data_IF_525934504236
#
_entry.id   IF_525934504236
#
_cell.length_a   1.000
_cell.length_b   1.000
_cell.length_c   1.000
_cell.angle_alpha   90.00
_cell.angle_beta   90.00
_cell.angle_gamma   90.00
#
_symmetry.space_group_name_H-M   'P 1'
#
loop_
_entity.id
_entity.type
_entity.pdbx_description
1 polymer ?
#
# COMPACT_ATOMS: atom_id res chain seq x y z
N UNK A 1 23.58 2.56 24.70
CA UNK A 1 24.33 3.53 24.44
C UNK A 1 23.18 4.71 24.57
N UNK A 2 23.83 6.12 24.80
CA UNK A 2 23.24 7.08 25.00
C UNK A 2 21.77 7.28 24.19
N UNK A 3 22.72 7.17 22.70
CA UNK A 3 22.55 8.18 21.64
C UNK A 3 20.45 7.67 21.33
N UNK A 4 19.80 6.36 21.99
CA UNK A 4 18.79 5.72 22.09
C UNK A 4 18.03 7.02 23.04
N UNK A 5 18.45 6.87 24.10
CA UNK A 5 17.87 7.65 25.13
C UNK A 5 17.57 9.08 24.83
N UNK A 6 18.31 9.49 23.93
CA UNK A 6 17.97 11.13 23.47
C UNK A 6 16.47 11.32 22.44
N UNK A 7 16.16 9.70 21.95
CA UNK A 7 15.27 10.52 20.98
C UNK A 7 13.47 11.43 21.60
N UNK A 8 13.49 11.74 20.96
CA UNK A 8 12.36 12.38 21.36
C UNK A 8 10.75 12.68 20.34
N UNK A 9 10.20 12.40 21.08
CA UNK A 9 8.66 12.65 19.89
C UNK A 9 8.64 14.04 19.51
N UNK A 10 8.21 13.88 17.92
CA UNK A 10 8.53 15.31 17.67
C UNK A 10 7.02 15.98 17.59
N UNK A 11 6.16 15.22 18.10
CA UNK A 11 4.68 16.08 18.26
C UNK A 11 4.80 16.73 20.18
N UNK A 12 5.42 16.00 20.77
CA UNK A 12 4.95 16.46 22.34
C UNK A 12 6.29 16.71 23.23
N UNK A 13 7.58 16.57 21.84
CA UNK A 13 8.76 16.58 22.69
C UNK A 13 9.09 16.68 24.49
N UNK A 14 8.73 15.34 24.63
CA UNK A 14 9.04 14.33 25.35
C UNK A 14 9.82 13.12 24.83
N UNK A 15 11.10 12.56 26.26
CA UNK A 15 11.54 11.45 25.89
C UNK A 15 10.59 10.59 25.22
N UNK A 16 11.07 9.84 24.12
CA UNK A 16 10.54 8.41 23.98
C UNK A 16 10.52 7.07 24.27
N UNK A 17 11.66 6.94 25.58
CA UNK A 17 12.00 6.07 26.68
C UNK A 17 10.71 5.68 27.57
N UNK A 18 10.11 6.80 27.79
CA UNK A 18 8.89 6.89 28.99
C UNK A 18 7.90 5.98 28.42
N UNK A 19 7.87 5.87 26.80
CA UNK A 19 6.70 5.29 26.08
C UNK A 19 6.37 4.84 26.55
N UNK A 20 4.85 4.24 26.29
CA UNK A 20 4.47 2.76 26.23
C UNK A 20 4.61 1.76 25.17
N UNK A 21 4.22 2.68 24.46
CA UNK A 21 3.85 2.27 22.96
C UNK A 21 4.76 3.27 21.61
N UNK A 22 5.36 2.66 20.55
CA UNK A 22 6.30 3.27 19.58
C UNK A 22 6.18 2.87 18.78
N UNK A 23 6.14 3.46 17.46
CA UNK A 23 6.63 2.93 15.89
C UNK A 23 7.29 4.00 15.71
N UNK A 24 7.91 3.51 14.60
CA UNK A 24 8.72 4.21 13.49
C UNK A 24 7.62 4.42 11.95
N UNK A 25 8.37 5.79 11.59
CA UNK A 25 7.17 6.09 10.46
C UNK A 25 8.90 6.03 9.36
N UNK A 26 8.78 5.45 8.10
CA UNK A 26 9.40 6.04 7.05
C UNK A 26 9.37 6.58 6.42
N UNK A 27 9.86 7.90 5.91
CA UNK A 27 9.33 8.88 5.05
C UNK A 27 10.70 9.16 4.10
N UNK A 28 11.01 9.18 2.73
CA UNK A 28 12.17 9.45 2.11
C UNK A 28 13.19 9.01 2.92
N UNK A 29 13.28 7.50 2.85
CA UNK A 29 14.38 7.26 3.24
C UNK A 29 14.72 7.28 4.91
N UNK A 30 14.23 8.48 5.52
CA UNK A 30 14.46 8.70 6.94
C UNK A 30 13.30 8.26 8.11
N UNK A 31 14.36 7.77 8.91
CA UNK A 31 12.91 6.75 10.05
C UNK A 31 12.69 7.97 11.32
N UNK A 32 11.30 7.81 11.49
CA UNK A 32 10.62 9.10 12.47
C UNK A 32 10.47 8.18 13.74
N UNK A 33 10.71 8.24 14.95
CA UNK A 33 10.19 7.45 16.22
C UNK A 33 9.14 8.14 16.38
N UNK A 34 8.09 8.15 16.65
CA UNK A 34 6.66 8.58 17.34
C UNK A 34 6.15 7.81 18.30
N UNK A 35 5.50 8.56 19.62
CA UNK A 35 4.76 7.82 20.26
C UNK A 35 3.63 7.23 19.79
N UNK A 36 2.96 6.49 19.75
CA UNK A 36 1.56 5.80 19.41
C UNK A 36 0.36 6.76 19.77
N UNK A 37 0.27 6.73 21.00
CA UNK A 37 -0.75 6.88 21.71
C UNK A 37 -1.15 8.65 21.32
N UNK A 38 0.00 9.70 21.11
CA UNK A 38 0.43 10.98 20.52
C UNK A 38 -0.52 10.86 19.15
N UNK A 39 0.42 10.17 18.59
CA UNK A 39 0.04 10.40 17.17
C UNK A 39 -1.18 10.15 16.74
N UNK A 40 -1.63 9.23 17.74
CA UNK A 40 -2.89 8.28 17.24
C UNK A 40 -4.14 9.72 17.47
N UNK A 41 -4.54 10.48 18.60
CA UNK A 41 -4.72 11.40 18.91
C UNK A 41 -4.70 12.66 18.10
N UNK A 42 -3.55 12.96 17.70
CA UNK A 42 -3.07 13.85 16.54
C UNK A 42 -4.28 13.52 15.15
N UNK A 43 -4.01 12.19 14.93
CA UNK A 43 -4.05 12.10 13.43
C UNK A 43 -5.74 12.69 13.99
N UNK A 44 -7.08 12.13 14.79
CA UNK A 44 -8.49 12.14 15.32
C UNK A 44 -8.49 13.78 14.93
N UNK A 45 -7.21 14.60 15.61
CA UNK A 45 -7.83 16.14 15.67
C UNK A 45 -7.73 16.63 14.40
N UNK A 46 -6.45 16.48 13.57
CA UNK A 46 -5.82 16.89 12.45
C UNK A 46 -6.14 16.61 11.15
N UNK A 47 -6.16 14.88 11.51
CA UNK A 47 -6.71 14.22 9.98
C UNK A 47 -5.70 13.27 9.23
N UNK A 48 -5.90 13.86 8.30
CA UNK A 48 -4.80 13.30 7.45
C UNK A 48 -3.18 13.89 6.67
N UNK A 49 -2.78 14.49 8.04
CA UNK A 49 -1.41 15.12 7.68
C UNK A 49 -0.26 14.96 8.84
N UNK A 50 0.75 15.00 8.14
CA UNK A 50 1.94 14.38 9.24
C UNK A 50 1.92 15.56 10.11
N UNK A 51 2.26 15.01 11.59
CA UNK A 51 2.26 16.03 12.63
C UNK A 51 3.17 16.97 12.39
N UNK A 52 4.05 16.47 12.67
CA UNK A 52 5.67 16.92 12.32
C UNK A 52 6.05 18.43 10.98
N UNK A 53 5.58 18.08 9.70
CA UNK A 53 5.93 18.26 8.63
C UNK A 53 4.92 19.48 7.55
N UNK A 54 3.46 19.16 8.21
CA UNK A 54 2.17 19.40 7.44
C UNK A 54 2.15 19.23 6.35
N UNK A 55 3.18 17.76 5.86
CA UNK A 55 2.53 17.31 4.30
C UNK A 55 1.10 16.44 4.61
N UNK A 56 0.27 16.18 4.05
CA UNK A 56 -0.62 15.05 3.52
C UNK A 56 -0.09 13.97 3.72
N UNK A 57 -0.88 12.84 4.29
CA UNK A 57 -0.35 11.37 4.70
C UNK A 57 -0.86 10.81 2.84
N UNK A 58 0.08 9.84 2.16
CA UNK A 58 -0.16 9.37 0.97
C UNK A 58 -0.85 8.74 1.78
N UNK A 59 -1.53 7.49 0.72
CA UNK A 59 -2.16 6.41 0.70
C UNK A 59 -1.36 5.11 1.48
N UNK A 60 0.32 4.83 0.74
CA UNK A 60 1.09 4.32 1.62
C UNK A 60 0.97 4.47 3.05
N UNK A 61 1.21 6.31 3.45
CA UNK A 61 1.47 6.08 5.07
C UNK A 61 0.17 5.63 5.90
N UNK A 62 -1.42 6.31 5.22
CA UNK A 62 -2.55 5.68 5.97
C UNK A 62 -2.44 3.89 5.87
N UNK A 63 -1.84 3.42 4.70
CA UNK A 63 -2.17 1.90 5.31
C UNK A 63 -0.78 1.29 6.00
N UNK A 64 0.19 1.91 6.30
CA UNK A 64 1.32 1.49 6.92
C UNK A 64 1.10 2.47 8.44
N UNK A 65 0.51 3.02 8.67
CA UNK A 65 -0.39 2.99 10.08
C UNK A 65 -1.39 2.59 10.48
N UNK A 66 -2.08 2.26 9.73
CA UNK A 66 -3.60 0.94 9.70
C UNK A 66 -3.00 0.12 10.29
N UNK A 67 -1.53 -0.48 9.74
CA UNK A 67 -1.07 -1.68 10.24
C UNK A 67 -0.28 -1.18 11.71
N UNK A 68 0.33 -0.63 12.27
CA UNK A 68 0.62 -0.23 13.35
C UNK A 68 -0.58 -0.52 14.35
N UNK A 69 -1.61 0.02 14.07
CA UNK A 69 -3.18 0.26 14.97
C UNK A 69 -3.48 -1.27 14.87
N UNK A 70 -3.25 -2.16 13.82
CA UNK A 70 -3.75 -3.70 14.62
C UNK A 70 -2.35 -4.01 14.91
N UNK A 71 -1.45 -3.91 15.27
CA UNK A 71 -0.36 -4.06 16.04
C UNK A 71 -0.90 -4.13 17.30
N UNK A 72 -1.10 -2.99 17.84
CA UNK A 72 -1.03 -2.31 18.97
C UNK A 72 -2.78 -2.59 19.20
N UNK A 73 -3.38 -3.55 18.61
CA UNK A 73 -4.95 -3.98 19.11
C UNK A 73 -6.06 -2.36 19.14
N UNK A 74 -5.39 -1.60 17.97
CA UNK A 74 -6.81 -0.34 17.91
C UNK A 74 -7.59 -0.08 16.93
N UNK A 75 -8.49 0.27 16.81
CA UNK A 75 -9.04 0.87 15.88
C UNK A 75 -8.25 1.09 14.54
N UNK A 76 -8.83 1.57 13.24
CA UNK A 76 -7.97 1.81 11.86
C UNK A 76 -8.35 3.31 12.03
N UNK A 77 -7.12 3.44 12.12
CA UNK A 77 -7.58 5.21 12.22
C UNK A 77 -8.03 6.13 10.81
N UNK A 78 -7.41 5.11 9.72
CA UNK A 78 -7.82 5.37 8.12
C UNK A 78 -8.66 4.36 7.59
N UNK A 79 -10.07 3.73 7.82
CA UNK A 79 -10.74 2.48 6.93
C UNK A 79 -10.83 2.94 5.26
N UNK A 80 -10.88 4.19 5.52
CA UNK A 80 -11.14 4.50 3.91
C UNK A 80 -10.18 4.43 3.21
N UNK A 81 -8.31 3.98 3.46
CA UNK A 81 -7.66 3.55 3.12
C UNK A 81 -7.67 2.40 2.85
N UNK A 82 -7.96 1.51 3.49
CA UNK A 82 -8.35 -0.04 3.45
C UNK A 82 -9.11 -0.50 2.34
N UNK A 83 -10.27 0.24 2.00
CA UNK A 83 -11.35 -0.21 1.39
C UNK A 83 -10.36 0.18 -0.53
N UNK A 84 -10.02 1.38 -0.48
CA UNK A 84 -9.53 1.79 -1.58
C UNK A 84 -8.09 0.65 -1.99
N UNK A 85 -7.44 0.08 -0.82
CA UNK A 85 -6.59 -0.66 -0.79
C UNK A 85 -7.13 -2.26 -1.44
N UNK A 86 -7.91 -2.33 -1.33
CA UNK A 86 -8.94 -3.44 -1.14
C UNK A 86 -9.42 -3.17 -3.06
N UNK A 87 -9.94 -2.68 -3.52
CA UNK A 87 -10.78 -1.97 -4.37
C UNK A 87 -9.55 -2.41 -5.73
N UNK A 88 -8.18 -1.67 -5.46
CA UNK A 88 -6.95 -1.55 -6.80
C UNK A 88 -6.64 -2.83 -6.31
N UNK A 89 -6.55 -3.97 -5.54
CA UNK A 89 -6.55 -5.64 -5.68
C UNK A 89 -6.77 -5.89 -6.29
N UNK A 90 -8.61 -5.50 -5.93
CA UNK A 90 -9.48 -6.15 -6.84
C UNK A 90 -9.15 -5.85 -8.25
N UNK A 91 -8.89 -4.62 -8.70
CA UNK A 91 -8.81 -3.88 -9.99
C UNK A 91 -7.43 -5.23 -10.66
N UNK A 92 -6.92 -5.02 -10.14
CA UNK A 92 -5.13 -5.67 -10.27
C UNK A 92 -5.73 -6.90 -10.83
N UNK A 93 -6.58 -8.01 -9.60
CA UNK A 93 -6.68 -9.22 -9.83
C UNK A 93 -7.75 -9.49 -10.94
N UNK A 94 -8.90 -8.65 -11.46
CA UNK A 94 -9.24 -8.63 -12.93
C UNK A 94 -8.95 -8.82 -13.64
N UNK A 95 -7.98 -7.33 -13.48
CA UNK A 95 -7.00 -7.34 -15.06
C UNK A 95 -6.01 -8.53 -15.45
N UNK A 96 -5.56 -8.73 -13.67
CA UNK A 96 -4.72 -10.46 -14.26
C UNK A 96 -5.49 -11.30 -14.58
N UNK A 97 -6.71 -11.46 -14.32
CA UNK A 97 -7.51 -12.73 -14.54
C UNK A 97 -7.51 -12.65 -15.97
N UNK A 98 -8.28 -11.06 -16.23
CA UNK A 98 -8.27 -11.34 -17.78
C UNK A 98 -7.50 -11.16 -18.71
N UNK A 99 -6.68 -10.88 -18.37
CA UNK A 99 -5.26 -10.97 -19.19
C UNK A 99 -4.71 -12.68 -18.77
N UNK A 100 -4.99 -13.09 -18.17
CA UNK A 100 -5.05 -14.97 -18.19
C UNK A 100 -5.68 -15.71 -19.08
N UNK A 101 -6.61 -15.21 -19.29
CA UNK A 101 -7.95 -15.72 -19.84
C UNK A 101 -7.52 -15.50 -21.39
N UNK A 102 -7.43 -13.85 -21.05
CA UNK A 102 -8.18 -13.69 -22.82
C UNK A 102 -6.27 -13.71 -23.61
N UNK A 103 -5.11 -13.88 -23.40
CA UNK A 103 -4.41 -14.24 -24.57
C UNK A 103 -3.95 -15.37 -24.48
N UNK A 104 -4.37 -15.94 -23.74
CA UNK A 104 -4.06 -17.38 -24.57
C UNK A 104 -5.30 -17.94 -25.55
N UNK A 105 -6.34 -17.12 -25.27
CA UNK A 105 -7.95 -17.36 -26.74
C UNK A 105 -7.01 -16.76 -27.72
N UNK A 106 -6.81 -15.36 -27.43
CA UNK A 106 -6.41 -14.70 -28.68
C UNK A 106 -5.16 -15.16 -29.11
N UNK A 107 -4.14 -16.19 -28.54
CA UNK A 107 -2.81 -17.07 -28.99
C UNK A 107 -3.35 -18.27 -29.97
N UNK A 108 -4.80 -18.54 -29.02
CA UNK A 108 -5.29 -19.50 -30.03
C UNK A 108 -6.09 -19.19 -31.36
N UNK A 109 -6.57 -18.00 -31.23
CA UNK A 109 -7.35 -17.41 -32.84
C UNK A 109 -6.37 -17.13 -33.42
N UNK A 110 -5.40 -16.74 -33.16
CA UNK A 110 -4.30 -16.21 -33.77
C UNK A 110 -3.26 -17.45 -34.66
N UNK A 111 -3.27 -18.88 -34.48
CA UNK A 111 -2.90 -19.72 -34.38
C UNK A 111 -3.85 -20.83 -35.33
N UNK A 112 -4.74 -20.73 -34.75
CA UNK A 112 -6.02 -21.17 -35.93
C UNK A 112 -6.03 -20.30 -37.03
N UNK A 113 -5.65 -18.73 -37.36
CA UNK A 113 -5.77 -18.02 -38.41
C UNK A 113 -4.81 -18.40 -39.33
N UNK A 114 -3.36 -18.91 -38.86
CA UNK A 114 -2.53 -19.39 -39.59
C UNK A 114 -2.88 -20.72 -40.10
N UNK A 115 -3.48 -21.73 -39.30
CA UNK A 115 -3.53 -22.80 -39.83
C UNK A 115 -4.12 -22.72 -40.95
N UNK A 116 -5.54 -21.78 -40.43
CA UNK A 116 -6.81 -21.51 -41.75
C UNK A 116 -5.40 -21.05 -43.45
N UNK A 117 -4.90 -20.15 -43.49
CA UNK A 117 -4.53 -19.91 -44.17
C UNK A 117 -3.65 -20.51 -44.70
N UNK A 118 -2.68 -21.16 -43.84
CA UNK A 118 -2.15 -21.92 -44.38
C UNK A 118 -2.49 -23.70 -44.72
N UNK A 119 -3.49 -24.18 -44.41
CA UNK A 119 -4.18 -24.60 -45.03
C UNK A 119 -4.90 -24.59 -45.60
N UNK A 120 -5.40 -22.95 -46.10
CA UNK A 120 -6.04 -22.88 -47.50
C UNK A 120 -4.50 -22.80 -48.56
N UNK A 121 -3.80 -22.50 -48.79
CA UNK A 121 -2.69 -22.11 -49.25
C UNK A 121 -1.85 -23.61 -49.56
N UNK A 122 -2.21 -24.64 -48.95
CA UNK A 122 -1.81 -25.50 -49.28
C UNK A 122 -2.39 -26.78 -50.02
N UNK A 123 -4.00 -26.01 -49.82
CA UNK A 123 -5.06 -26.44 -50.49
C UNK A 123 -5.23 -26.53 -51.56
N UNK A 124 -4.88 -25.29 -51.65
CA UNK A 124 -5.56 -24.64 -53.12
C UNK A 124 -4.42 -25.14 -54.36
N UNK A 125 -3.29 -26.16 -54.61
CA UNK A 125 -3.16 -26.90 -55.55
C UNK A 125 -3.76 -27.97 -55.18
N UNK A 126 -4.58 -28.27 -54.75
CA UNK A 126 -5.50 -29.36 -54.86
C UNK A 126 -6.94 -29.01 -56.63
#
# INVERSE_FOLDING_TARGET
>A
MSIISNEIDPITLEPLENCKRKFCFVHKNVKTMYDFDNYYENIKKIGEIKPHSGEKLTLSDKISFNKVCKYFNEPIAFPEAEREREREREEHRDAVITFIILVPIMILEFIFLIRCKGFTCIGLPF
#
